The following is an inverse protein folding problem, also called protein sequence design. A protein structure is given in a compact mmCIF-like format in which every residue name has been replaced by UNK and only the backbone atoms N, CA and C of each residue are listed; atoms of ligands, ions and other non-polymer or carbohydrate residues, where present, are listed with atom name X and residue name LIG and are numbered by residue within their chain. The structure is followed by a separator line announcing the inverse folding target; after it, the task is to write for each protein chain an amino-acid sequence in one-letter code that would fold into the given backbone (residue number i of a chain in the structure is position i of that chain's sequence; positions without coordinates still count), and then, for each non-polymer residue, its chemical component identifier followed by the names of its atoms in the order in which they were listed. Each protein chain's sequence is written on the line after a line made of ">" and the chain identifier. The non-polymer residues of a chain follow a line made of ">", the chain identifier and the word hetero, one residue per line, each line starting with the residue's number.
data_IF_703198840274
#
_entry.id   IF_703198840274
#
_cell.length_a   1.000
_cell.length_b   1.000
_cell.length_c   1.000
_cell.angle_alpha   90.00
_cell.angle_beta   90.00
_cell.angle_gamma   90.00
#
_symmetry.space_group_name_H-M   'P 1'
#
loop_
_entity.id
_entity.type
_entity.pdbx_description
1 polymer ?
#
# COMPACT_ATOMS: atom_id res chain seq x y z
N UNK A 1 -1.58 -0.04 -22.99
CA UNK A 1 -2.97 -0.17 -22.22
C UNK A 1 -2.90 0.04 -20.92
N UNK A 2 -2.00 -1.37 -20.42
CA UNK A 2 -2.03 -2.24 -19.15
C UNK A 2 -1.18 -0.74 -18.44
N UNK A 3 -0.49 0.23 -18.85
CA UNK A 3 0.65 1.02 -17.77
C UNK A 3 -0.74 1.97 -17.74
N UNK A 4 -1.20 2.55 -17.74
CA UNK A 4 -2.59 3.71 -17.78
C UNK A 4 -3.37 3.13 -16.62
N UNK A 5 -3.74 1.84 -16.73
CA UNK A 5 -4.88 1.24 -15.88
C UNK A 5 -4.10 1.04 -14.51
N UNK A 6 -2.88 0.53 -14.69
CA UNK A 6 -2.29 0.31 -13.29
C UNK A 6 -1.87 1.05 -12.55
N UNK A 7 -1.95 2.59 -13.38
CA UNK A 7 -1.67 3.47 -12.71
C UNK A 7 -3.01 4.39 -12.20
N UNK A 8 -3.73 4.49 -12.88
CA UNK A 8 -5.55 4.95 -12.15
C UNK A 8 -5.43 3.83 -11.23
N UNK A 9 -5.53 3.21 -10.95
CA UNK A 9 -6.01 2.15 -9.75
C UNK A 9 -4.73 2.19 -9.03
N UNK A 10 -3.85 2.52 -8.59
CA UNK A 10 -2.82 3.25 -7.37
C UNK A 10 -2.97 4.15 -6.92
N UNK A 11 -3.43 5.21 -8.16
CA UNK A 11 -3.95 6.82 -7.63
C UNK A 11 -5.12 7.11 -7.54
N UNK A 12 -6.25 5.48 -7.29
CA UNK A 12 -7.48 5.47 -6.76
C UNK A 12 -6.90 5.04 -5.07
N UNK A 13 -6.46 3.92 -5.33
CA UNK A 13 -5.67 3.74 -3.96
C UNK A 13 -5.61 4.86 -2.92
N UNK A 14 -4.68 5.44 -3.52
CA UNK A 14 -4.54 6.86 -2.34
C UNK A 14 -5.58 7.78 -2.14
N UNK A 15 -6.67 7.53 -2.94
CA UNK A 15 -8.12 8.42 -2.84
C UNK A 15 -8.76 7.63 -2.05
N UNK A 16 -8.48 6.07 -1.58
CA UNK A 16 -9.32 5.46 -1.35
C UNK A 16 -8.52 5.73 0.53
N UNK A 17 -7.09 5.47 0.50
CA UNK A 17 -6.49 5.60 1.77
C UNK A 17 -6.47 6.65 2.67
N UNK A 18 -6.15 7.78 1.60
CA UNK A 18 -5.78 9.44 2.29
C UNK A 18 -6.78 10.29 2.19
N UNK A 19 -7.92 9.93 2.00
CA UNK A 19 -8.88 11.10 2.27
C UNK A 19 -9.19 11.38 3.65
N UNK A 20 -10.43 12.63 4.04
CA UNK A 20 -10.35 13.14 4.86
C UNK A 20 -11.41 12.34 6.41
N UNK A 21 -11.54 10.98 5.62
CA UNK A 21 -12.24 9.75 6.29
C UNK A 21 -11.03 9.00 7.24
N UNK A 22 -10.12 9.09 6.52
CA UNK A 22 -8.63 8.65 6.86
C UNK A 22 -7.75 9.07 7.30
N UNK A 23 -7.28 10.79 7.44
CA UNK A 23 -7.01 11.69 7.98
C UNK A 23 -7.52 12.78 7.99
N UNK A 24 -7.16 13.86 9.61
CA UNK A 24 -7.60 14.94 10.06
C UNK A 24 -7.19 15.76 9.45
N UNK A 25 -8.29 16.83 8.51
CA UNK A 25 -7.85 18.24 8.05
C UNK A 25 -7.33 18.53 8.43
N UNK A 26 -5.71 19.26 7.77
CA UNK A 26 -4.81 19.91 8.60
C UNK A 26 -3.68 19.52 9.41
N UNK A 27 -3.89 18.32 9.69
CA UNK A 27 -2.68 18.05 10.41
C UNK A 27 -3.03 17.52 12.44
N UNK A 28 -3.83 16.44 12.35
CA UNK A 28 -4.14 16.62 13.98
C UNK A 28 -2.81 16.60 15.21
N UNK A 29 -2.73 16.65 16.51
CA UNK A 29 -1.57 16.02 17.05
C UNK A 29 -1.89 14.01 17.23
N UNK A 30 -0.88 13.63 16.68
CA UNK A 30 -0.92 12.34 16.56
C UNK A 30 0.53 11.89 17.21
N UNK A 31 0.42 10.69 17.34
CA UNK A 31 1.61 10.03 18.39
C UNK A 31 3.30 10.66 17.28
N UNK A 32 4.58 10.61 18.10
CA UNK A 32 6.03 10.85 17.59
C UNK A 32 5.72 10.29 16.69
N UNK A 33 5.36 8.89 16.63
CA UNK A 33 6.11 7.59 15.54
C UNK A 33 5.43 8.09 14.11
N UNK A 34 3.97 8.87 14.00
CA UNK A 34 3.28 9.07 12.81
C UNK A 34 3.67 10.48 12.69
N UNK A 35 4.28 11.21 13.12
CA UNK A 35 4.51 12.75 12.84
C UNK A 35 5.22 12.80 11.41
N UNK A 36 5.77 11.93 11.13
CA UNK A 36 6.80 11.92 9.57
C UNK A 36 6.29 11.72 8.48
N UNK A 37 5.07 10.64 8.75
CA UNK A 37 4.47 9.83 7.77
C UNK A 37 3.01 10.42 7.67
N UNK A 38 2.55 11.31 8.85
CA UNK A 38 1.25 11.98 8.69
C UNK A 38 0.14 11.21 9.91
N UNK A 39 -1.00 11.98 10.16
CA UNK A 39 -1.90 12.00 11.50
C UNK A 39 -2.94 10.89 10.74
N UNK A 40 -3.24 9.55 11.42
CA UNK A 40 -4.50 9.27 10.98
C UNK A 40 -5.22 8.91 11.89
N UNK A 41 -6.37 8.86 11.46
CA UNK A 41 -7.56 8.28 12.63
C UNK A 41 -7.40 6.68 13.02
N UNK A 42 -7.44 6.30 13.79
CA UNK A 42 -7.54 4.82 14.73
C UNK A 42 -8.18 3.82 13.70
N UNK A 43 -9.18 4.32 13.03
CA UNK A 43 -9.55 3.14 12.43
C UNK A 43 -9.34 3.58 10.52
N UNK A 44 -8.23 4.38 10.93
CA UNK A 44 -8.05 4.28 9.33
C UNK A 44 -7.65 3.02 8.40
N UNK A 45 -7.78 2.71 7.08
CA UNK A 45 -6.76 1.53 6.56
C UNK A 45 -4.98 2.23 6.67
N UNK A 46 -4.97 3.00 6.50
CA UNK A 46 -3.55 3.21 6.43
C UNK A 46 -2.81 2.74 7.94
N UNK A 47 -3.56 3.49 8.78
CA UNK A 47 -3.08 2.87 10.21
C UNK A 47 -3.02 1.31 10.86
N UNK A 48 -4.25 0.54 10.21
CA UNK A 48 -4.10 -0.54 10.07
C UNK A 48 -2.97 -1.52 9.75
N UNK A 49 -2.51 -0.89 8.21
CA UNK A 49 -1.57 -1.31 7.20
C UNK A 49 -0.38 -0.83 7.72
N UNK A 50 -0.57 0.02 8.67
CA UNK A 50 1.01 0.53 9.19
C UNK A 50 1.30 -0.29 10.64
N UNK A 51 0.40 -0.75 11.29
CA UNK A 51 0.63 -1.85 12.68
C UNK A 51 1.33 -2.81 12.24
N UNK A 52 0.69 -3.71 11.02
CA UNK A 52 0.66 -4.73 10.56
C UNK A 52 1.77 -5.12 9.76
N UNK A 53 2.50 -4.15 8.93
CA UNK A 53 3.61 -4.48 8.25
C UNK A 53 4.51 -3.62 8.41
N UNK A 54 4.68 -2.18 8.79
CA UNK A 54 5.45 -1.40 8.69
C UNK A 54 5.98 -1.14 10.42
N UNK A 55 5.40 -1.32 11.23
CA UNK A 55 5.84 -0.97 12.66
C UNK A 55 6.84 -1.58 13.02
N UNK A 56 7.11 -2.72 12.90
CA UNK A 56 7.92 -3.97 12.54
C UNK A 56 9.61 -3.42 12.08
N UNK A 57 9.60 -2.83 11.32
CA UNK A 57 10.67 -1.91 10.71
C UNK A 57 11.34 -1.01 11.73
N UNK A 58 10.77 -0.62 12.43
CA UNK A 58 11.26 0.65 13.26
C UNK A 58 11.91 1.82 12.86
N UNK A 59 12.91 2.44 13.71
CA UNK A 59 13.52 3.61 12.87
C UNK A 59 14.10 3.56 11.13
N UNK A 60 13.75 2.63 10.71
CA UNK A 60 14.26 2.32 9.26
C UNK A 60 12.95 2.98 8.44
N UNK A 61 11.88 2.96 8.72
CA UNK A 61 10.32 3.25 8.38
C UNK A 61 10.65 4.49 8.58
N UNK A 62 10.64 5.05 9.48
CA UNK A 62 10.84 6.56 9.82
C UNK A 62 12.39 7.16 8.56
N UNK A 63 13.61 6.78 8.75
CA UNK A 63 14.36 7.21 7.96
C UNK A 63 14.47 7.17 6.79
N UNK A 64 13.55 6.17 5.71
CA UNK A 64 12.93 5.97 4.38
C UNK A 64 12.00 7.08 4.04
N UNK A 65 11.08 7.80 4.82
CA UNK A 65 10.99 9.10 4.65
C UNK A 65 11.34 10.28 4.13
N UNK A 66 12.29 10.07 4.33
CA UNK A 66 13.55 11.09 4.02
C UNK A 66 13.97 10.89 2.40
N UNK A 67 14.30 11.87 1.69
CA UNK A 67 13.92 12.07 0.14
C UNK A 67 15.53 11.29 0.11
N UNK A 68 16.61 10.72 0.33
CA UNK A 68 17.75 10.03 0.19
C UNK A 68 17.53 8.68 -0.50
N UNK A 69 17.89 8.55 -2.01
CA UNK A 69 17.18 7.48 -2.26
C UNK A 69 18.68 6.59 -2.12
N UNK A 70 19.70 6.69 -1.59
CA UNK A 70 20.83 5.73 -0.95
C UNK A 70 20.25 4.93 0.12
N UNK A 71 19.06 5.56 1.13
CA UNK A 71 18.57 5.15 1.93
C UNK A 71 17.37 4.13 1.46
N UNK A 72 16.56 4.56 0.50
CA UNK A 72 15.29 3.63 -0.02
C UNK A 72 15.54 2.77 -0.62
N UNK A 73 16.83 2.64 -1.44
CA UNK A 73 17.69 1.58 -2.61
C UNK A 73 18.10 0.58 -1.38
N UNK A 74 18.92 1.13 0.15
CA UNK A 74 19.41 0.31 0.87
C UNK A 74 18.19 -0.44 1.59
N UNK A 75 16.88 -0.02 2.00
CA UNK A 75 15.92 -0.22 3.03
C UNK A 75 15.05 -0.93 2.03
N UNK A 76 15.08 -0.82 0.92
CA UNK A 76 14.16 -1.91 -0.53
C UNK A 76 15.09 -3.40 -0.53
N UNK A 77 16.20 -3.07 -0.51
CA UNK A 77 17.85 -4.58 -0.84
C UNK A 77 17.39 -5.27 0.49
N UNK A 78 17.70 -4.51 1.64
CA UNK A 78 17.30 -5.63 3.13
C UNK A 78 15.68 -6.04 3.53
N UNK A 79 15.14 -5.53 2.85
CA UNK A 79 13.43 -6.14 2.86
C UNK A 79 12.41 -6.62 1.64
N UNK A 80 13.42 -6.92 0.60
CA UNK A 80 12.57 -6.48 -0.73
C UNK A 80 11.37 -7.66 -0.93
N UNK A 81 11.55 -8.88 -0.43
CA UNK A 81 10.51 -10.23 -0.12
C UNK A 81 9.19 -9.74 0.65
N UNK A 82 9.16 -8.31 1.01
CA UNK A 82 8.10 -7.54 2.15
C UNK A 82 7.20 -6.93 0.88
N UNK A 83 7.85 -6.45 -0.27
CA UNK A 83 7.65 -5.32 -1.32
C UNK A 83 6.67 -6.16 -2.11
N UNK A 84 5.81 -5.35 -3.22
CA UNK A 84 5.43 -5.56 -4.13
C UNK A 84 6.36 -5.04 -5.15
N UNK A 85 6.89 -3.88 -5.23
CA UNK A 85 7.96 -2.82 -6.15
C UNK A 85 9.01 -2.36 -5.34
N UNK A 86 10.05 -2.25 -5.53
CA UNK A 86 10.72 -0.89 -5.23
C UNK A 86 10.11 0.43 -4.78
N UNK A 87 9.02 0.50 -5.51
CA UNK A 87 8.51 1.53 -5.21
C UNK A 87 7.41 1.80 -3.67
N UNK A 88 6.43 0.58 -3.96
CA UNK A 88 6.52 0.02 -2.40
C UNK A 88 7.05 0.68 -1.69
N UNK A 89 8.16 0.19 -1.25
CA UNK A 89 8.88 0.38 -0.46
C UNK A 89 9.37 1.87 0.32
N UNK A 90 9.03 2.65 -0.67
CA UNK A 90 9.41 3.90 -0.57
C UNK A 90 8.70 4.68 0.57
N UNK A 91 7.57 4.24 0.96
CA UNK A 91 6.41 4.89 1.85
C UNK A 91 5.75 3.77 2.54
N UNK A 92 4.58 4.32 3.58
CA UNK A 92 3.52 3.28 3.77
C UNK A 92 2.24 3.28 3.22
N UNK A 93 2.31 4.75 2.48
CA UNK A 93 1.29 5.51 1.34
C UNK A 93 1.15 4.55 0.01
N UNK A 94 2.57 4.77 -0.09
CA UNK A 94 2.76 3.97 -1.57
C UNK A 94 3.07 2.53 -1.91
N UNK A 95 2.98 2.04 -0.31
CA UNK A 95 2.95 0.65 0.00
C UNK A 95 1.37 -0.05 -0.18
N UNK A 96 0.84 0.60 0.47
CA UNK A 96 -0.66 0.63 0.51
C UNK A 96 -1.34 0.62 -0.85
N UNK A 97 -1.09 1.80 -1.84
CA UNK A 97 -1.59 1.48 -2.88
C UNK A 97 -0.75 0.85 -3.99
N UNK A 98 0.21 0.76 -3.95
CA UNK A 98 1.32 -0.99 -4.67
C UNK A 98 0.51 -1.94 -4.85
N UNK A 99 -0.02 -2.27 -3.19
CA UNK A 99 -0.28 -3.64 -2.91
C UNK A 99 -2.02 -3.72 -3.26
N UNK A 100 -2.69 -2.59 -3.05
CA UNK A 100 -4.35 -2.40 -3.53
C UNK A 100 -4.32 -2.62 -4.87
N UNK A 101 -3.39 -1.90 -5.81
CA UNK A 101 -2.97 -2.03 -7.33
C UNK A 101 -3.05 -3.69 -7.59
N UNK A 102 -1.64 -4.10 -6.77
CA UNK A 102 -1.41 -5.60 -6.97
C UNK A 102 -2.44 -6.73 -6.84
N UNK A 103 -3.21 -6.13 -5.08
CA UNK A 103 -4.75 -7.03 -5.05
C UNK A 103 -5.85 -6.92 -6.25
N UNK A 104 -6.04 -5.79 -6.96
CA UNK A 104 -7.29 -6.45 -8.14
C UNK A 104 -6.48 -6.60 -9.21
N UNK A 105 -5.20 -6.78 -9.62
CA UNK A 105 -4.51 -7.70 -10.48
C UNK A 105 -4.34 -9.02 -10.48
N UNK A 106 -3.90 -9.10 -9.51
CA UNK A 106 -3.33 -10.93 -9.01
C UNK A 106 -4.38 -11.18 -8.33
N UNK A 107 -4.52 -12.84 -8.69
CA UNK A 107 -4.66 -13.83 -7.78
C UNK A 107 -4.69 -13.52 -6.45
N UNK A 108 -5.55 -13.66 -5.24
CA UNK A 108 -5.24 -13.33 -3.62
C UNK A 108 -4.31 -14.89 -3.36
N UNK A 109 -2.80 -15.06 -2.87
CA UNK A 109 -2.09 -16.33 -2.11
C UNK A 109 -2.64 -16.22 -0.90
N UNK A 110 -2.57 -17.63 -0.38
CA UNK A 110 -2.50 -18.16 1.32
C UNK A 110 -1.64 -16.57 1.76
N UNK A 111 -2.26 -15.83 2.82
CA UNK A 111 -1.42 -15.05 3.54
C UNK A 111 -0.39 -15.28 3.82
N UNK A 112 -0.21 -16.91 4.43
CA UNK A 112 0.96 -17.47 5.25
C UNK A 112 2.28 -17.29 4.42
N UNK A 113 1.87 -17.22 3.51
CA UNK A 113 3.18 -18.01 1.85
C UNK A 113 4.51 -16.53 2.00
N UNK A 114 4.01 -15.54 2.45
CA UNK A 114 4.82 -14.43 2.01
C UNK A 114 3.50 -13.08 3.20
N UNK A 115 4.90 -11.90 3.25
CA UNK A 115 4.34 -10.97 3.64
C UNK A 115 3.55 -9.82 2.90
N UNK A 116 3.84 -10.16 1.61
CA UNK A 116 3.08 -9.71 0.15
C UNK A 116 2.26 -10.39 0.21
N UNK A 117 1.37 -11.75 0.59
CA UNK A 117 0.78 -12.43 0.19
C UNK A 117 -0.18 -11.69 1.47
N UNK A 118 -0.04 -11.79 2.34
CA UNK A 118 -0.76 -10.94 3.80
C UNK A 118 -1.05 -9.77 3.56
N UNK A 119 -0.27 -9.00 2.85
CA UNK A 119 -0.80 -7.44 1.96
C UNK A 119 -1.70 -7.30 1.26
N UNK A 120 -1.82 -8.43 0.82
CA UNK A 120 -3.03 -8.44 -0.78
C UNK A 120 -4.29 -9.07 0.31
N UNK A 121 -4.18 -10.03 0.94
CA UNK A 121 -5.40 -10.83 1.46
C UNK A 121 -5.65 -9.74 2.62
N UNK A 122 -4.69 -8.78 2.80
CA UNK A 122 -5.32 -7.03 3.90
C UNK A 122 -6.87 -6.99 3.22
N UNK A 123 -6.69 -6.47 2.23
CA UNK A 123 -8.16 -5.90 1.36
C UNK A 123 -9.46 -6.86 1.61
N UNK A 124 -9.18 -8.21 1.45
CA UNK A 124 -10.59 -9.17 1.64
C UNK A 124 -11.49 -9.16 3.50
N UNK A 125 -10.45 -8.10 4.30
CA UNK A 125 -10.99 -7.65 5.73
C UNK A 125 -11.96 -6.74 5.18
N UNK A 126 -11.99 -6.02 4.39
CA UNK A 126 -12.73 -4.90 4.23
C UNK A 126 -13.62 -4.81 2.76
N UNK A 127 -14.67 -5.41 3.09
CA UNK A 127 -16.22 -5.75 2.07
C UNK A 127 -15.93 -4.62 0.80
N UNK A 128 -16.42 -3.10 1.01
CA UNK A 128 -16.07 -2.27 0.58
C UNK A 128 -14.76 -2.07 -0.99
N UNK A 129 -13.92 -2.62 -0.55
CA UNK A 129 -13.15 -2.67 -1.08
C UNK A 129 -12.61 -4.07 -2.00
N UNK A 130 -13.19 -4.84 -1.56
CA UNK A 130 -13.35 -6.04 -2.22
C UNK A 130 -14.41 -6.12 -3.27
N UNK A 131 -15.48 -4.96 -3.27
CA UNK A 131 -16.18 -4.88 -3.87
C UNK A 131 -15.70 -4.14 -5.22
N UNK A 132 -15.14 -2.61 -4.25
CA UNK A 132 -14.22 -2.08 -5.36
C UNK A 132 -13.30 -2.81 -6.38
N UNK A 133 -12.64 -4.00 -5.81
CA UNK A 133 -11.94 -5.34 -6.42
C UNK A 133 -12.62 -5.44 -8.00
N UNK A 134 -13.54 -6.19 -7.87
CA UNK A 134 -14.63 -6.85 -8.56
C UNK A 134 -15.66 -5.79 -9.26
N UNK A 135 -15.94 -4.55 -9.30
CA UNK A 135 -16.45 -3.85 -10.11
C UNK A 135 -14.96 -3.72 -11.24
N UNK A 136 -13.83 -3.19 -10.82
CA UNK A 136 -12.91 -3.02 -11.71
C UNK A 136 -12.21 -4.12 -12.48
N UNK A 137 -12.72 -5.44 -12.01
CA UNK A 137 -12.44 -6.36 -12.40
C UNK A 137 -13.36 -7.12 -13.64
N UNK A 138 -14.39 -6.78 -13.20
CA UNK A 138 -15.51 -6.90 -14.20
C UNK A 138 -15.72 -5.38 -15.43
N UNK A 139 -15.40 -4.25 -15.25
CA UNK A 139 -15.00 -3.16 -16.14
C UNK A 139 -13.91 -3.66 -17.45
N UNK A 140 -13.04 -3.94 -16.84
CA UNK A 140 -11.55 -3.29 -17.45
C UNK A 140 -10.88 -5.04 -17.59
N UNK A 141 -11.29 -6.15 -16.51
CA UNK A 141 -10.43 -7.39 -16.50
C UNK A 141 -9.75 -7.81 -17.56
N UNK A 142 -10.09 -7.57 -18.72
CA UNK A 142 -9.51 -7.87 -20.62
C UNK A 142 -8.31 -6.96 -20.67
N UNK A 143 -8.32 -5.99 -19.89
CA UNK A 143 -6.98 -4.95 -19.88
C UNK A 143 -6.39 -4.82 -18.68
N UNK A 144 -6.39 -5.47 -17.82
CA UNK A 144 -5.80 -6.28 -16.59
C UNK A 144 -4.64 -6.97 -17.45
N UNK A 145 -3.29 -6.75 -17.55
CA UNK A 145 -1.89 -7.71 -17.37
C UNK A 145 -1.34 -7.75 -15.93
N UNK A 146 -0.64 -8.81 -15.91
CA UNK A 146 0.31 -9.26 -14.58
C UNK A 146 1.50 -8.22 -14.47
N UNK A 147 1.69 -7.40 -13.11
CA UNK A 147 2.51 -6.14 -13.30
C UNK A 147 3.74 -6.66 -13.24
N UNK A 148 4.05 -8.17 -12.98
CA UNK A 148 5.70 -8.62 -12.66
C UNK A 148 6.31 -9.65 -13.77
N UNK A 149 5.33 -9.69 -14.81
CA UNK A 149 6.11 -10.32 -15.88
C UNK A 149 7.09 -9.73 -16.61
N UNK A 150 8.21 -9.60 -16.29
CA UNK A 150 9.81 -9.40 -17.16
C UNK A 150 10.26 -10.16 -16.95
#
# INVERSE_FOLDING_TARGET
>A
TSYLLTTLIHEYAHILTLDLEQEPAGGGECEPEFRSQGCWYDDAYLAAFWDEFWRGYGDEATEIGSEDDEARDAFYDAHEEDFVSSYAATSVEEDIAESFMAYVIEAVPDPSQSTVAAKLAFFERYPELAAIRERIRAEFGDELQPVWDE
#
